data_IF_557510583261
#
_entry.id   IF_557510583261
#
_cell.length_a   1.000
_cell.length_b   1.000
_cell.length_c   1.000
_cell.angle_alpha   90.00
_cell.angle_beta   90.00
_cell.angle_gamma   90.00
#
_symmetry.space_group_name_H-M   'P 1'
#
loop_
_entity.id
_entity.type
_entity.pdbx_description
1 polymer ?
#
# COMPACT_ATOMS: atom_id res chain seq x y z
N UNK A 1 -6.56 10.58 11.45
CA UNK A 1 -7.79 10.04 11.12
C UNK A 1 -7.01 8.76 10.84
N UNK A 2 -7.79 7.13 11.76
CA UNK A 2 -7.99 5.83 11.73
C UNK A 2 -8.23 5.36 10.42
N UNK A 3 -7.66 5.15 9.76
CA UNK A 3 -8.24 4.38 8.43
C UNK A 3 -7.45 3.00 8.54
N UNK A 4 -8.61 2.02 9.54
CA UNK A 4 -8.80 0.58 9.28
C UNK A 4 -9.76 -0.05 8.75
N UNK A 5 -9.71 -0.23 7.27
CA UNK A 5 -10.81 -0.71 6.32
C UNK A 5 -10.17 -2.12 6.19
N UNK A 6 -10.69 -3.23 6.27
CA UNK A 6 -10.02 -4.42 5.42
C UNK A 6 -11.68 -5.26 5.35
N UNK A 7 -11.78 -5.51 4.13
CA UNK A 7 -12.41 -6.61 3.17
C UNK A 7 -11.13 -7.37 3.43
N UNK A 8 -11.08 -8.23 4.89
CA UNK A 8 -10.31 -9.01 5.07
C UNK A 8 -10.01 -10.47 4.12
N UNK A 9 -8.72 -10.03 3.33
CA UNK A 9 -8.45 -11.26 2.58
C UNK A 9 -8.88 -12.78 2.60
N UNK A 10 -9.41 -13.11 3.73
CA UNK A 10 -9.71 -14.19 4.16
C UNK A 10 -11.32 -14.67 5.08
N UNK A 11 -11.80 -15.52 5.27
CA UNK A 11 -12.74 -15.76 5.84
C UNK A 11 -12.76 -16.04 7.62
N UNK A 12 -10.97 -15.47 7.65
CA UNK A 12 -11.02 -16.11 9.37
C UNK A 12 -11.63 -15.21 10.55
N UNK A 13 -12.09 -13.89 9.82
CA UNK A 13 -12.47 -12.99 10.91
C UNK A 13 -13.79 -14.03 11.37
N UNK A 14 -14.37 -14.84 11.26
CA UNK A 14 -15.42 -15.31 11.11
C UNK A 14 -15.30 -16.68 12.53
N UNK A 15 -14.23 -16.71 12.57
CA UNK A 15 -13.70 -17.64 13.82
C UNK A 15 -12.86 -16.88 15.14
N UNK A 16 -12.94 -15.34 14.74
CA UNK A 16 -12.52 -14.15 15.83
C UNK A 16 -13.88 -13.91 16.73
N UNK A 17 -13.11 -13.12 17.82
CA UNK A 17 -14.03 -12.08 18.43
C UNK A 17 -14.57 -11.47 17.86
N UNK A 18 -15.91 -10.72 17.97
CA UNK A 18 -16.49 -9.95 17.54
C UNK A 18 -15.60 -8.27 16.93
N UNK A 19 -15.74 -7.94 18.53
CA UNK A 19 -15.12 -6.38 18.59
C UNK A 19 -14.25 -6.14 17.59
N UNK A 20 -12.38 -6.36 16.93
CA UNK A 20 -12.46 -5.73 15.82
C UNK A 20 -12.64 -6.05 14.23
N UNK A 21 -14.40 -6.35 14.07
CA UNK A 21 -14.95 -6.78 13.01
C UNK A 21 -16.24 -5.31 12.92
N UNK A 22 -16.73 -5.09 14.70
CA UNK A 22 -17.18 -4.12 14.59
C UNK A 22 -16.57 -2.70 14.75
N UNK A 23 -15.37 -2.61 15.42
CA UNK A 23 -14.66 -1.41 14.89
C UNK A 23 -14.18 -0.88 13.91
N UNK A 24 -13.95 -2.12 12.66
CA UNK A 24 -14.07 -1.43 10.89
C UNK A 24 -15.69 -1.33 10.50
N UNK A 25 -16.55 -2.34 11.06
CA UNK A 25 -17.52 -1.66 10.13
C UNK A 25 -17.89 -0.04 11.03
N UNK A 26 -17.88 -0.28 12.17
CA UNK A 26 -18.10 1.59 12.39
C UNK A 26 -17.39 2.63 12.08
N UNK A 27 -15.88 2.60 11.51
CA UNK A 27 -14.91 3.17 11.27
C UNK A 27 -15.43 3.12 9.28
N UNK A 28 -15.68 2.25 8.58
CA UNK A 28 -16.61 2.04 6.88
C UNK A 28 -17.72 3.63 7.37
N UNK A 29 -18.65 3.41 8.57
CA UNK A 29 -19.80 4.23 8.51
C UNK A 29 -19.26 5.73 8.83
N UNK A 30 -18.32 5.88 9.59
CA UNK A 30 -17.64 7.01 10.09
C UNK A 30 -17.00 7.95 8.96
N UNK A 31 -15.68 7.18 8.35
CA UNK A 31 -15.85 7.78 6.99
C UNK A 31 -16.29 8.14 5.90
N UNK A 32 -17.67 6.82 5.48
CA UNK A 32 -18.25 7.65 5.03
C UNK A 32 -19.30 8.54 5.40
N UNK A 33 -19.88 8.57 6.00
CA UNK A 33 -20.81 9.79 7.14
C UNK A 33 -19.60 11.09 6.77
N UNK A 34 -18.68 11.20 6.94
CA UNK A 34 -17.80 12.14 6.83
C UNK A 34 -17.64 12.99 5.45
N UNK A 35 -17.34 11.96 4.39
CA UNK A 35 -17.40 12.58 2.93
C UNK A 35 -18.83 12.11 1.87
N UNK A 36 -19.80 11.71 2.46
CA UNK A 36 -21.02 11.21 1.39
C UNK A 36 -21.37 10.25 0.78
N UNK A 37 -19.85 9.95 -0.43
CA UNK A 37 -19.75 9.19 -1.27
C UNK A 37 -19.70 8.07 -1.51
N UNK A 38 -18.57 8.14 -0.94
CA UNK A 38 -17.70 6.86 -0.49
C UNK A 38 -16.87 6.60 1.06
N UNK A 39 -15.82 5.84 1.44
CA UNK A 39 -15.17 6.20 2.92
C UNK A 39 -13.45 6.14 2.36
N UNK A 40 -13.79 6.09 0.82
CA UNK A 40 -12.17 6.28 -0.07
C UNK A 40 -12.02 7.94 -0.14
N UNK A 41 -10.38 7.91 -0.10
CA UNK A 41 -9.74 9.34 -0.68
C UNK A 41 -8.85 9.12 -1.82
N UNK A 42 -9.05 9.72 -2.47
CA UNK A 42 -7.34 9.19 -3.51
C UNK A 42 -6.64 10.77 -3.62
N UNK A 43 -5.17 10.82 -3.67
CA UNK A 43 -4.74 12.18 -3.76
C UNK A 43 -5.15 12.59 -5.25
N UNK A 44 -5.05 13.55 -5.16
CA UNK A 44 -5.14 14.50 -6.92
C UNK A 44 -3.16 14.16 -7.87
N UNK A 45 -3.01 14.04 -8.74
CA UNK A 45 -1.66 13.79 -9.03
C UNK A 45 -1.60 12.09 -8.31
N UNK A 46 -2.25 11.30 -8.28
CA UNK A 46 -1.93 9.82 -7.83
C UNK A 46 -1.15 9.74 -6.33
N UNK A 47 -1.09 8.73 -6.38
CA UNK A 47 -0.35 8.03 -5.24
C UNK A 47 1.04 8.77 -5.32
N UNK A 48 1.58 8.83 -6.02
CA UNK A 48 3.33 9.65 -6.10
C UNK A 48 3.30 10.76 -5.41
N UNK A 49 2.15 11.76 -5.01
CA UNK A 49 2.34 13.09 -4.02
C UNK A 49 2.70 12.32 -2.67
N UNK A 50 2.17 11.51 -2.08
CA UNK A 50 2.30 10.87 -0.73
C UNK A 50 3.83 10.97 -0.64
N UNK A 51 4.72 9.85 -1.24
CA UNK A 51 6.30 10.00 -0.92
C UNK A 51 7.07 11.22 -1.06
N UNK A 52 6.39 11.94 -2.09
CA UNK A 52 6.78 13.20 -2.31
C UNK A 52 7.12 14.37 -1.11
N UNK A 53 5.78 14.55 -0.70
CA UNK A 53 5.22 15.16 0.29
C UNK A 53 6.00 14.77 1.63
N UNK A 54 6.14 13.55 2.15
CA UNK A 54 6.64 12.88 3.11
C UNK A 54 8.75 13.20 2.59
N UNK A 55 9.17 13.32 1.55
CA UNK A 55 10.32 13.21 1.78
C UNK A 55 10.59 15.18 1.40
N UNK A 56 9.72 16.10 1.40
CA UNK A 56 9.71 17.26 1.46
C UNK A 56 9.50 17.96 3.07
N UNK A 57 9.04 16.74 3.77
CA UNK A 57 8.49 17.17 5.12
C UNK A 57 10.33 16.78 5.97
N UNK A 58 10.61 15.45 5.19
CA UNK A 58 11.85 15.22 5.86
C UNK A 58 12.75 16.30 5.08
N UNK A 59 12.97 16.67 4.54
CA UNK A 59 13.91 17.53 3.80
C UNK A 59 13.66 19.08 5.07
N UNK A 60 12.54 19.53 5.20
CA UNK A 60 12.12 20.24 5.89
C UNK A 60 13.24 20.59 7.79
N UNK A 61 12.98 19.18 8.03
CA UNK A 61 13.21 18.86 8.87
C UNK A 61 15.06 18.27 8.96
N UNK A 62 15.40 19.01 7.81
CA UNK A 62 17.08 18.51 7.31
C UNK A 62 17.63 17.25 7.00
N UNK A 63 16.86 16.44 6.52
CA UNK A 63 16.82 15.29 5.49
C UNK A 63 17.38 15.83 4.21
N UNK A 64 18.26 14.67 3.94
CA UNK A 64 18.30 14.93 2.19
C UNK A 64 18.08 13.92 1.55
N UNK A 65 17.88 13.84 0.53
CA UNK A 65 17.40 12.84 -0.39
C UNK A 65 17.82 12.85 -1.80
N UNK A 66 18.26 11.10 -2.33
CA UNK A 66 19.54 11.19 -3.03
C UNK A 66 18.61 10.29 -3.94
N UNK A 67 18.81 10.81 -5.29
CA UNK A 67 17.90 9.64 -6.04
C UNK A 67 18.75 9.34 -7.22
N UNK A 68 18.32 8.48 -7.90
CA UNK A 68 19.74 7.97 -8.91
C UNK A 68 21.05 7.72 -8.23
N UNK A 69 21.56 7.07 -7.09
CA UNK A 69 22.01 6.66 -6.13
C UNK A 69 22.15 5.17 -6.17
N UNK A 70 22.55 3.93 -6.47
CA UNK A 70 22.53 2.92 -6.56
C UNK A 70 23.84 2.44 -5.12
N UNK A 71 23.10 1.46 -4.47
CA UNK A 71 23.86 0.96 -2.84
C UNK A 71 24.30 0.21 -2.95
N UNK A 72 25.59 -0.54 -3.20
CA UNK A 72 26.59 -1.61 -3.01
C UNK A 72 26.03 -2.29 -2.27
N UNK A 73 26.31 -2.46 -1.34
CA UNK A 73 25.90 -3.19 0.36
C UNK A 73 25.79 -2.63 2.00
N UNK A 74 25.04 -3.02 2.51
CA UNK A 74 24.85 -2.73 3.69
C UNK A 74 26.16 -3.40 4.92
N UNK A 75 26.85 -2.15 5.46
CA UNK A 75 28.04 -2.58 6.13
C UNK A 75 27.73 -2.22 7.37
N UNK A 76 28.21 -3.94 7.76
CA UNK A 76 27.75 -4.56 9.61
C UNK A 76 29.17 -5.46 9.91
N UNK A 77 29.06 -4.45 10.88
CA UNK A 77 30.22 -5.07 12.01
C UNK A 77 29.79 -5.98 13.47
N UNK A 78 30.26 -6.38 13.55
CA UNK A 78 29.45 -7.21 15.28
C UNK A 78 27.95 -7.45 15.06
N UNK A 79 27.29 -8.04 13.70
CA UNK A 79 26.44 -8.50 13.37
C UNK A 79 25.21 -7.15 13.72
N UNK A 80 25.83 -5.79 13.60
CA UNK A 80 25.01 -4.77 13.61
C UNK A 80 25.42 -3.80 12.32
N UNK A 81 24.40 -2.93 12.42
CA UNK A 81 24.62 -1.84 10.65
C UNK A 81 25.32 -0.82 11.06
N UNK A 82 26.65 -0.18 10.22
CA UNK A 82 27.30 0.92 10.55
C UNK A 82 27.56 1.44 9.85
N UNK A 83 26.81 1.58 8.61
CA UNK A 83 26.31 2.26 7.49
C UNK A 83 26.16 1.52 6.18
N UNK A 84 26.34 2.54 4.71
CA UNK A 84 25.87 1.44 3.61
C UNK A 84 26.85 2.38 2.51
N UNK A 85 26.96 1.75 1.72
CA UNK A 85 28.44 1.53 0.54
C UNK A 85 27.65 2.32 -0.81
N UNK A 86 28.09 3.32 -0.91
CA UNK A 86 27.71 3.77 -2.81
C UNK A 86 28.61 4.22 -3.34
N UNK A 87 29.22 2.89 -4.26
CA UNK A 87 30.32 3.43 -5.08
C UNK A 87 31.38 3.67 -3.96
N UNK A 88 32.22 4.62 -4.36
CA UNK A 88 33.36 5.36 -3.66
C UNK A 88 33.06 5.83 -2.18
N UNK A 89 31.70 6.05 -1.81
CA UNK A 89 31.23 6.55 -0.46
C UNK A 89 30.65 5.70 0.38
N UNK A 90 30.98 6.23 1.29
CA UNK A 90 30.47 5.49 2.75
C UNK A 90 29.40 6.34 4.13
N UNK A 91 28.28 6.39 4.04
CA UNK A 91 27.49 6.81 4.82
C UNK A 91 27.31 5.94 6.10
N UNK A 92 28.03 6.31 7.24
CA UNK A 92 27.81 5.82 8.43
C UNK A 92 26.10 6.61 8.86
N UNK A 93 25.85 5.35 9.74
CA UNK A 93 24.48 5.48 10.70
C UNK A 93 24.65 4.41 11.60
N UNK A 94 23.78 4.33 12.38
CA UNK A 94 23.21 3.48 13.69
C UNK A 94 22.21 2.55 13.13
N UNK A 95 21.48 3.13 12.46
CA UNK A 95 19.88 1.83 11.60
C UNK A 95 19.95 2.87 10.64
N UNK A 96 19.33 1.90 10.12
CA UNK A 96 19.25 1.97 8.55
C UNK A 96 17.71 1.20 8.31
N UNK A 97 16.83 1.88 7.84
CA UNK A 97 15.43 1.48 6.94
C UNK A 97 15.33 1.43 5.70
N UNK A 98 14.74 0.01 5.51
CA UNK A 98 14.52 0.10 4.03
C UNK A 98 13.60 -0.89 3.31
N UNK A 99 13.54 -1.27 2.62
CA UNK A 99 12.24 -2.08 1.10
C UNK A 99 13.56 -3.62 1.44
N UNK A 100 12.68 -4.54 1.02
CA UNK A 100 12.97 -5.95 0.84
C UNK A 100 14.08 -6.15 0.07
N UNK A 101 14.32 -5.49 -1.30
CA UNK A 101 15.10 -4.87 -2.02
C UNK A 101 16.47 -4.74 -1.95
N UNK A 102 16.79 -4.53 -0.61
CA UNK A 102 18.15 -4.48 0.02
C UNK A 102 18.33 -5.02 0.65
N UNK A 103 17.85 -5.72 0.86
CA UNK A 103 18.43 -6.41 2.03
C UNK A 103 17.95 -7.99 2.05
N UNK A 104 17.58 -8.52 0.75
CA UNK A 104 17.02 -10.01 0.36
C UNK A 104 17.57 -11.29 0.63
N UNK A 105 18.86 -11.17 1.53
CA UNK A 105 19.01 -12.72 2.63
C UNK A 105 18.48 -11.96 4.07
N UNK A 106 17.80 -10.97 4.10
CA UNK A 106 16.48 -11.00 5.02
C UNK A 106 15.42 -11.00 5.74
N UNK A 107 14.69 -11.38 4.24
CA UNK A 107 13.80 -11.38 3.99
C UNK A 107 13.25 -12.84 3.43
N UNK A 108 11.68 -13.12 3.55
CA UNK A 108 10.88 -14.75 2.97
C UNK A 108 10.07 -13.81 2.50
N UNK A 109 10.10 -14.62 1.03
CA UNK A 109 8.66 -14.35 0.42
C UNK A 109 7.55 -15.18 0.99
N UNK A 110 6.50 -14.67 0.80
CA UNK A 110 5.29 -15.28 1.55
C UNK A 110 3.90 -15.14 0.50
N UNK A 111 4.22 -14.69 -0.90
CA UNK A 111 3.31 -14.87 -1.69
C UNK A 111 3.67 -14.53 -3.11
N UNK A 112 2.86 -14.28 -4.01
CA UNK A 112 2.95 -13.46 -5.16
C UNK A 112 1.66 -12.06 -5.19
N UNK A 113 1.50 -11.52 -5.93
CA UNK A 113 0.42 -10.80 -6.37
C UNK A 113 0.30 -10.50 -7.45
N UNK A 114 -1.04 -10.33 -8.51
CA UNK A 114 -0.75 -10.10 -9.71
C UNK A 114 -1.51 -8.88 -9.98
N UNK A 115 -1.37 -7.75 -10.24
CA UNK A 115 -1.78 -6.37 -10.87
C UNK A 115 -2.33 -6.49 -12.24
N UNK A 116 -3.26 -5.88 -12.85
CA UNK A 116 -3.54 -5.46 -14.65
C UNK A 116 -3.60 -4.01 -14.04
N UNK A 117 -2.88 -3.97 -14.87
CA UNK A 117 -3.53 -1.77 -15.36
C UNK A 117 -4.02 -2.07 -16.62
N UNK A 118 -5.49 -1.72 -16.78
CA UNK A 118 -6.10 -1.29 -17.10
C UNK A 118 -6.12 0.15 -17.73
N UNK A 119 -6.24 0.24 -19.17
CA UNK A 119 -6.63 1.62 -19.97
C UNK A 119 -7.75 1.78 -19.86
N UNK A 120 -8.95 2.32 -19.83
CA UNK A 120 -10.20 2.68 -20.58
C UNK A 120 -10.59 4.00 -21.48
N UNK A 121 -11.70 3.92 -22.30
CA UNK A 121 -12.17 5.42 -22.29
C UNK A 121 -14.09 5.43 -22.32
N UNK A 122 -14.12 4.60 -21.30
CA UNK A 122 -15.46 4.61 -21.10
C UNK A 122 -15.44 4.40 -19.34
N UNK A 123 -16.29 4.75 -18.40
CA UNK A 123 -16.65 4.19 -16.81
C UNK A 123 -16.86 3.35 -16.97
N UNK A 124 -16.30 2.42 -15.99
CA UNK A 124 -16.99 0.75 -15.40
C UNK A 124 -18.08 0.99 -15.67
N UNK A 125 -19.15 -0.40 -16.45
CA UNK A 125 -19.89 -0.24 -16.43
C UNK A 125 -20.67 -0.83 -15.25
N UNK A 126 -21.99 -0.55 -15.29
CA UNK A 126 -22.73 -0.73 -14.04
C UNK A 126 -22.23 0.04 -12.44
N UNK A 127 -21.75 1.19 -12.81
CA UNK A 127 -21.17 2.32 -11.78
C UNK A 127 -21.84 3.42 -11.78
N UNK A 128 -22.84 3.69 -12.37
CA UNK A 128 -23.35 4.90 -12.91
C UNK A 128 -22.80 5.78 -13.18
N UNK A 129 -22.05 5.84 -14.21
CA UNK A 129 -21.02 6.85 -14.94
C UNK A 129 -19.74 7.22 -13.89
N UNK A 130 -19.38 6.94 -12.90
CA UNK A 130 -19.08 7.20 -11.63
C UNK A 130 -17.28 6.93 -12.42
N UNK A 131 -16.64 8.65 -11.89
CA UNK A 131 -15.21 9.07 -12.56
C UNK A 131 -13.87 8.53 -12.07
N UNK A 132 -14.38 7.69 -10.63
CA UNK A 132 -13.75 7.00 -9.87
C UNK A 132 -14.57 5.89 -8.72
N UNK A 133 -13.96 4.77 -8.82
CA UNK A 133 -15.01 3.54 -8.11
C UNK A 133 -13.94 2.64 -7.35
N UNK A 134 -14.43 2.18 -6.29
CA UNK A 134 -13.82 0.61 -5.72
C UNK A 134 -14.59 -0.14 -5.49
N UNK A 135 -13.90 -1.27 -6.57
CA UNK A 135 -14.90 -2.73 -6.56
C UNK A 135 -14.27 -4.10 -5.77
N UNK A 136 -15.07 -4.50 -4.97
CA UNK A 136 -14.54 -5.55 -4.70
C UNK A 136 -15.65 -6.49 -4.79
N UNK A 137 -14.41 -8.18 -5.24
CA UNK A 137 -15.18 -9.45 -5.69
C UNK A 137 -14.80 -10.36 -4.21
N UNK A 138 -15.70 -10.44 -3.68
CA UNK A 138 -15.46 -11.09 -2.59
C UNK A 138 -14.91 -12.47 -3.49
N UNK A 139 -13.74 -13.56 -2.45
CA UNK A 139 -13.30 -14.54 -2.59
C UNK A 139 -14.50 -15.82 -3.23
N UNK A 140 -15.77 -15.90 -2.43
CA UNK A 140 -16.27 -17.15 -3.04
C UNK A 140 -17.43 -16.78 -3.44
N UNK A 141 -17.94 -15.65 -4.53
CA UNK A 141 -18.02 -15.53 -5.09
C UNK A 141 -17.59 -15.46 -6.99
N UNK A 142 -16.45 -16.05 -6.92
CA UNK A 142 -15.53 -16.29 -7.56
C UNK A 142 -14.63 -17.96 -7.52
N UNK A 143 -15.12 -18.48 -6.27
CA UNK A 143 -14.16 -19.88 -6.18
C UNK A 143 -12.72 -19.81 -5.83
N UNK A 144 -12.60 -18.88 -5.24
CA UNK A 144 -10.90 -18.17 -4.37
C UNK A 144 -11.28 -18.03 -2.73
N UNK A 145 -9.69 -17.95 -2.34
CA UNK A 145 -8.98 -18.02 -1.16
C UNK A 145 -8.81 -16.79 -0.89
N UNK A 146 -8.51 -15.78 -1.82
CA UNK A 146 -8.52 -14.28 -1.65
C UNK A 146 -9.41 -13.31 -2.62
N UNK A 147 -9.50 -12.54 -2.22
CA UNK A 147 -10.53 -11.16 -2.53
C UNK A 147 -9.95 -10.67 -3.79
N UNK A 148 -10.38 -10.40 -5.43
CA UNK A 148 -10.00 -9.54 -6.12
C UNK A 148 -9.99 -7.97 -5.90
N UNK A 149 -9.90 -6.81 -5.87
CA UNK A 149 -9.86 -5.57 -5.94
C UNK A 149 -9.77 -5.24 -7.46
N UNK A 150 -10.52 -4.18 -7.52
CA UNK A 150 -10.18 -2.98 -8.33
C UNK A 150 -10.83 -2.13 -8.05
N UNK A 151 -9.68 -0.85 -8.31
CA UNK A 151 -9.58 0.90 -8.45
C UNK A 151 -9.86 1.12 -9.62
N UNK A 152 -10.49 2.41 -9.41
CA UNK A 152 -10.06 3.08 -10.64
C UNK A 152 -10.37 4.27 -10.76
N UNK A 153 -9.71 5.50 -11.36
CA UNK A 153 -9.23 6.41 -11.44
C UNK A 153 -9.50 7.22 -12.78
N UNK A 154 -9.66 8.08 -12.73
CA UNK A 154 -9.95 9.63 -14.28
C UNK A 154 -9.22 10.37 -13.76
N UNK A 155 -9.45 11.74 -14.67
CA UNK A 155 -9.17 12.80 -14.99
C UNK A 155 -9.54 13.76 -13.77
N UNK A 156 -10.53 13.28 -13.12
CA UNK A 156 -11.00 13.87 -11.76
C UNK A 156 -10.26 14.03 -10.52
N UNK A 157 -9.63 12.81 -10.59
CA UNK A 157 -7.99 12.45 -9.77
C UNK A 157 -6.76 13.18 -10.53
N UNK A 158 -6.91 13.61 -11.97
CA UNK A 158 -5.34 14.06 -12.47
C UNK A 158 -4.21 12.88 -12.86
N UNK A 159 -5.33 12.00 -12.70
CA UNK A 159 -4.06 10.44 -12.81
C UNK A 159 -4.29 10.41 -14.91
N UNK A 160 -5.08 10.65 -15.79
CA UNK A 160 -5.72 10.49 -17.02
C UNK A 160 -5.96 11.88 -17.81
N UNK A 161 -6.13 11.81 -18.87
CA UNK A 161 -6.52 13.07 -19.56
C UNK A 161 -7.69 12.71 -19.87
N UNK A 162 -8.96 14.15 -20.40
CA UNK A 162 -10.11 14.11 -20.24
C UNK A 162 -10.64 12.66 -20.86
N UNK A 163 -11.94 12.04 -20.91
CA UNK A 163 -12.26 10.88 -21.26
C UNK A 163 -11.43 9.43 -21.03
N UNK A 164 -10.55 9.33 -20.50
CA UNK A 164 -9.63 8.47 -19.89
C UNK A 164 -9.95 8.18 -18.28
N UNK A 165 -9.87 6.51 -18.24
CA UNK A 165 -9.82 6.11 -16.99
C UNK A 165 -8.62 4.86 -16.97
N UNK A 166 -8.13 4.77 -15.39
CA UNK A 166 -7.30 3.80 -15.12
C UNK A 166 -7.60 3.09 -14.28
N UNK A 167 -7.81 1.71 -14.74
CA UNK A 167 -8.64 0.64 -13.59
C UNK A 167 -7.53 0.02 -13.69
N UNK A 168 -6.79 -0.19 -11.96
CA UNK A 168 -6.25 -1.70 -11.64
C UNK A 168 -6.94 -2.68 -11.02
N UNK A 169 -7.15 -3.90 -11.49
CA UNK A 169 -7.40 -5.24 -11.20
C UNK A 169 -6.02 -5.88 -9.94
N UNK A 170 -6.43 -6.21 -8.80
CA UNK A 170 -5.27 -6.82 -8.35
C UNK A 170 -5.80 -8.07 -7.14
N UNK A 171 -5.19 -9.35 -6.97
CA UNK A 171 -5.48 -10.32 -6.29
C UNK A 171 -4.19 -10.95 -5.74
N UNK A 172 -3.79 -11.96 -4.75
CA UNK A 172 -3.21 -12.90 -4.33
C UNK A 172 -3.12 -13.95 -5.26
N UNK A 173 -1.72 -14.57 -5.98
CA UNK A 173 -1.97 -15.97 -6.57
C UNK A 173 -2.30 -16.68 -5.57
N UNK A 174 -3.03 -17.62 -6.43
CA UNK A 174 -3.10 -19.14 -6.20
C UNK A 174 -2.86 -20.14 -7.18
N UNK A 175 -2.57 -19.89 -7.92
CA UNK A 175 -2.17 -20.57 -9.23
C UNK A 175 -1.53 -20.30 -10.00
N UNK A 176 -0.72 -21.23 -11.00
CA UNK A 176 0.58 -21.36 -11.74
C UNK A 176 -0.17 -20.75 -13.14
N UNK A 177 -0.98 -20.14 -13.34
CA UNK A 177 -1.76 -19.13 -14.60
C UNK A 177 -2.47 -17.73 -13.17
N UNK A 178 -1.74 -16.43 -13.03
CA UNK A 178 -2.14 -15.64 -12.92
C UNK A 178 -2.77 -14.40 -13.10
N UNK A 179 -3.39 -14.38 -14.57
CA UNK A 179 -3.65 -13.52 -15.28
C UNK A 179 -5.07 -14.24 -15.17
N UNK A 180 -5.57 -15.71 -15.32
CA UNK A 180 -6.75 -16.20 -14.97
C UNK A 180 -7.92 -15.73 -13.86
N UNK A 181 -6.61 -15.36 -13.09
CA UNK A 181 -7.54 -15.24 -12.07
C UNK A 181 -8.09 -14.21 -11.46
N UNK A 182 -7.50 -13.06 -12.47
CA UNK A 182 -8.10 -12.24 -12.40
C UNK A 182 -9.03 -11.46 -12.93
N UNK A 183 -9.88 -12.69 -14.35
CA UNK A 183 -10.24 -13.11 -15.50
C UNK A 183 -11.95 -12.38 -14.75
N UNK A 184 -12.18 -12.73 -13.90
CA UNK A 184 -13.41 -12.21 -13.39
C UNK A 184 -13.68 -10.58 -12.91
N UNK A 185 -12.47 -9.89 -13.14
CA UNK A 185 -12.08 -8.43 -12.68
C UNK A 185 -12.38 -7.69 -14.03
N UNK A 186 -11.76 -8.44 -14.78
CA UNK A 186 -11.29 -7.63 -16.06
C UNK A 186 -12.84 -7.89 -16.80
N UNK A 187 -13.20 -8.44 -16.43
CA UNK A 187 -14.66 -9.26 -17.34
C UNK A 187 -15.54 -7.57 -16.80
N UNK A 188 -15.67 -6.99 -15.75
CA UNK A 188 -16.22 -6.28 -15.31
C UNK A 188 -16.18 -4.62 -16.00
N UNK A 189 -14.48 -4.79 -16.36
CA UNK A 189 -14.21 -3.40 -16.80
C UNK A 189 -14.66 -2.50 -17.96
N UNK A 190 -15.32 -3.85 -18.96
CA UNK A 190 -16.49 -3.50 -20.13
C UNK A 190 -14.98 -3.45 -21.86
N UNK A 191 -14.33 -3.07 -22.27
CA UNK A 191 -13.71 -2.93 -23.50
C UNK A 191 -12.61 -2.21 -23.08
N UNK A 192 -11.63 -2.95 -22.89
CA UNK A 192 -9.85 -2.64 -22.87
C UNK A 192 -9.06 -2.24 -23.66
N UNK A 193 -8.67 -0.82 -23.83
CA UNK A 193 -8.06 -0.35 -24.64
C UNK A 193 -6.66 -1.17 -24.63
N UNK A 194 -6.11 -0.87 -23.62
CA UNK A 194 -4.42 -1.69 -23.36
C UNK A 194 -4.34 -2.03 -21.89
N UNK A 195 -3.56 -3.38 -21.64
CA UNK A 195 -3.73 -3.98 -20.47
C UNK A 195 -2.14 -4.23 -20.18
N UNK A 196 -1.83 -3.70 -19.20
CA UNK A 196 -0.36 -3.88 -18.47
C UNK A 196 -0.17 -5.15 -17.13
N UNK A 197 0.21 -6.48 -17.60
CA UNK A 197 0.02 -7.50 -16.63
C UNK A 197 1.35 -7.63 -15.77
N UNK A 198 1.88 -7.56 -14.54
CA UNK A 198 2.75 -7.54 -13.53
C UNK A 198 2.38 -8.93 -12.59
N UNK A 199 3.39 -9.33 -12.25
CA UNK A 199 3.57 -10.54 -10.99
C UNK A 199 4.42 -9.83 -10.15
N UNK A 200 3.89 -9.99 -9.15
CA UNK A 200 5.08 -9.37 -7.82
C UNK A 200 5.24 -9.77 -6.64
N UNK A 201 6.58 -10.68 -6.60
CA UNK A 201 6.85 -11.47 -4.95
C UNK A 201 6.59 -10.33 -3.85
N UNK A 202 5.80 -11.27 -2.94
CA UNK A 202 5.65 -10.17 -1.72
C UNK A 202 6.66 -10.76 -0.74
N UNK A 203 7.16 -10.25 0.17
CA UNK A 203 7.83 -10.17 1.40
C UNK A 203 7.87 -10.15 2.73
N UNK A 204 8.19 -10.31 3.26
CA UNK A 204 8.20 -10.16 5.22
C UNK A 204 9.96 -10.13 5.51
N UNK A 205 9.91 -9.61 6.73
CA UNK A 205 11.78 -9.39 6.72
C UNK A 205 11.44 -10.79 7.85
N UNK A 206 12.48 -11.35 7.75
CA UNK A 206 12.89 -12.74 8.63
C UNK A 206 13.64 -11.61 10.21
N UNK A 207 14.38 -10.97 9.65
CA UNK A 207 15.06 -10.11 10.88
C UNK A 207 14.24 -8.82 11.19
N UNK A 208 13.91 -8.47 12.79
CA UNK A 208 13.03 -7.61 13.10
C UNK A 208 13.83 -6.38 13.48
N UNK A 209 15.08 -6.00 13.56
CA UNK A 209 16.38 -5.12 13.43
C UNK A 209 16.66 -4.67 14.64
N UNK A 210 15.99 -5.26 15.82
CA UNK A 210 16.25 -5.73 17.26
C UNK A 210 17.73 -5.58 17.63
N UNK A 211 18.50 -6.50 16.79
CA UNK A 211 20.07 -6.70 16.96
C UNK A 211 21.10 -5.93 15.82
N UNK A 212 20.14 -6.98 14.62
CA UNK A 212 20.60 -5.68 13.60
C UNK A 212 20.57 -4.24 13.42
N UNK A 213 20.29 -3.44 14.07
CA UNK A 213 19.72 -2.36 13.58
C UNK A 213 19.14 -1.84 12.05
N UNK A 214 18.70 -2.93 11.45
CA UNK A 214 17.95 -2.96 9.66
C UNK A 214 16.83 -3.12 10.47
N UNK A 215 16.19 -2.10 9.65
CA UNK A 215 14.41 -2.21 10.26
C UNK A 215 13.98 -2.21 8.27
N UNK A 216 13.13 -3.60 7.99
CA UNK A 216 12.76 -3.87 6.41
C UNK A 216 11.31 -3.80 6.60
N UNK A 217 10.82 -2.98 6.22
CA UNK A 217 9.44 -2.94 5.65
C UNK A 217 9.23 -4.41 4.96
N UNK A 218 7.49 -4.40 4.89
CA UNK A 218 6.88 -5.50 4.46
C UNK A 218 6.63 -4.77 2.65
N UNK A 219 6.36 -5.81 1.86
CA UNK A 219 5.88 -4.97 0.50
C UNK A 219 4.47 -5.20 0.51
N UNK A 220 3.95 -4.55 -0.28
CA UNK A 220 2.93 -4.00 -0.66
C UNK A 220 1.66 -5.10 -1.05
N UNK A 221 0.68 -5.84 -0.08
CA UNK A 221 -0.29 -6.79 -0.65
C UNK A 221 -1.51 -6.24 -1.45
N UNK A 222 -2.11 -7.02 -1.88
CA UNK A 222 -3.39 -6.34 -3.33
C UNK A 222 -4.27 -5.55 -3.06
N UNK A 223 -4.62 -5.19 -1.65
CA UNK A 223 -5.51 -4.13 -1.19
C UNK A 223 -5.65 -2.84 -2.06
N UNK A 224 -6.49 -2.33 -2.16
CA UNK A 224 -6.25 -1.12 -2.81
C UNK A 224 -6.45 0.10 -1.78
N UNK A 225 -6.20 -0.30 -0.64
CA UNK A 225 -6.31 0.51 0.49
C UNK A 225 -5.14 0.76 1.58
N UNK A 226 -4.88 1.39 2.19
CA UNK A 226 -3.44 1.79 3.41
C UNK A 226 -3.48 1.27 4.32
N UNK A 227 -4.50 0.59 4.98
CA UNK A 227 -4.54 0.05 6.39
C UNK A 227 -3.18 -1.09 7.08
N UNK A 228 -2.99 -2.00 5.89
CA UNK A 228 -2.08 -2.86 6.02
C UNK A 228 -0.74 -2.10 6.12
N UNK A 229 -0.66 -1.12 5.04
CA UNK A 229 0.71 -0.57 5.07
C UNK A 229 1.10 0.83 6.11
N UNK A 230 -0.22 1.37 6.53
CA UNK A 230 -0.08 1.80 7.69
C UNK A 230 0.47 1.05 9.10
N UNK A 231 0.04 -0.18 9.48
CA UNK A 231 0.15 -0.74 10.14
C UNK A 231 1.59 -1.08 10.20
N UNK A 232 2.26 -0.97 9.09
CA UNK A 232 3.73 -1.64 8.65
C UNK A 232 4.62 -0.50 9.20
N UNK A 233 4.54 0.72 8.96
CA UNK A 233 4.85 2.12 9.76
C UNK A 233 4.84 2.10 11.14
N UNK A 234 4.01 1.43 11.46
CA UNK A 234 3.58 2.22 13.13
C UNK A 234 4.55 1.02 13.50
N UNK A 235 4.49 -0.71 12.92
CA UNK A 235 5.69 -1.93 13.67
C UNK A 235 6.87 -1.12 13.45
N UNK A 236 7.33 -0.62 12.02
CA UNK A 236 8.42 0.10 11.87
C UNK A 236 9.41 0.98 12.93
N UNK A 237 8.28 1.98 13.11
CA UNK A 237 8.44 3.18 14.31
C UNK A 237 8.80 2.57 15.72
N UNK A 238 7.81 1.80 16.05
CA UNK A 238 7.88 0.72 17.16
C UNK A 238 9.43 -0.17 17.30
N UNK A 239 9.56 -0.79 16.13
CA UNK A 239 10.75 -1.75 16.22
C UNK A 239 11.65 -0.75 16.19
N UNK A 240 12.10 0.30 15.74
CA UNK A 240 13.11 1.29 15.23
C UNK A 240 13.68 2.45 16.77
N UNK A 241 12.36 2.70 17.18
CA UNK A 241 12.75 3.61 18.21
C UNK A 241 12.18 2.91 19.54
N UNK A 242 11.74 2.18 19.49
CA UNK A 242 11.41 1.52 20.84
C UNK A 242 10.58 2.04 21.75
N UNK A 243 9.63 2.86 21.14
CA UNK A 243 8.22 3.52 22.11
C UNK A 243 6.95 3.42 20.66
N UNK A 244 6.06 3.23 21.41
CA UNK A 244 4.33 2.93 21.31
C UNK A 244 4.34 4.55 20.49
N UNK A 245 3.99 4.60 18.98
CA UNK A 245 3.76 5.55 18.60
C UNK A 245 2.44 6.45 19.27
N UNK A 246 2.44 7.87 19.74
CA UNK A 246 1.44 8.20 20.27
C UNK A 246 1.22 8.93 19.42
N UNK A 247 -0.28 8.98 18.88
CA UNK A 247 -0.96 9.73 18.59
C UNK A 247 -1.48 10.82 18.76
N UNK A 248 -1.45 11.11 20.32
CA UNK A 248 -2.04 12.51 20.90
C UNK A 248 -0.72 14.11 20.55
N UNK A 249 0.47 13.51 20.45
CA UNK A 249 1.76 14.50 19.81
C UNK A 249 1.16 15.07 18.13
N UNK A 250 0.65 14.46 17.60
CA UNK A 250 -0.11 15.33 15.97
C UNK A 250 -0.88 16.21 17.08
N UNK A 251 -0.12 17.54 16.46
CA UNK A 251 -0.57 18.50 16.80
C UNK A 251 -1.15 19.59 15.82
N UNK A 252 -1.00 19.31 14.58
CA UNK A 252 -1.94 19.38 13.39
C UNK A 252 -3.35 19.02 13.36
N UNK A 253 -3.53 17.83 14.21
CA UNK A 253 -4.93 17.61 13.83
C UNK A 253 -6.21 18.64 13.90
N UNK A 254 -6.00 20.12 14.30
CA UNK A 254 -7.37 21.02 14.52
C UNK A 254 -6.78 21.64 13.23
N UNK A 255 -7.84 20.57 12.13
CA UNK A 255 -8.64 21.34 11.11
C UNK A 255 -9.73 21.74 12.02
N UNK A 256 -9.94 22.73 12.62
CA UNK A 256 -10.64 23.74 13.00
C UNK A 256 -10.85 24.66 11.65
N UNK A 257 -12.80 24.70 10.98
CA UNK A 257 -12.79 24.98 10.16
C UNK A 257 -12.64 26.68 10.85
N UNK A 258 -11.97 27.20 10.48
CA UNK A 258 -11.35 29.18 10.58
C UNK A 258 -12.31 29.15 8.92
N UNK A 259 -13.58 29.31 8.73
CA UNK A 259 -14.86 30.15 7.89
C UNK A 259 -15.43 30.65 9.53
#
# INVERSE_FOLDING_TARGET
MEVRWQARNDDCYKQQPFGPTVEKIRLYSDSLARYGKSPYLYPLYGLGELPQGFARLSAIYGGTYMLDKPVDSLIVENGKVVGVKCGEETVRGKQVYCDPSYAMDRVKKVGQVVRAICLLNHPIPGTNDAQSCQIIIPQKQVGRHFDIYISCCSNTNMVTPKGWFVAMVSTTVETNNPEAEILPGLQLLGTITEKFISVSDVYEPTDLGHESQIFISRSYDPTTHFETTCKDVLDIFQRGTTQEFDFSKITHLSLEDNE
#
